data_IF_299432572875
#
_entry.id   IF_299432572875
#
_cell.length_a   1.000
_cell.length_b   1.000
_cell.length_c   1.000
_cell.angle_alpha   90.00
_cell.angle_beta   90.00
_cell.angle_gamma   90.00
#
_symmetry.space_group_name_H-M   'P 1'
#
loop_
_entity.id
_entity.type
_entity.pdbx_description
1 polymer ?
#
# COMPACT_ATOMS: atom_id res chain seq x y z
N UNK A 1 18.59 4.03 1.13
CA UNK A 1 19.10 2.68 1.52
C UNK A 1 17.90 2.05 2.13
N UNK A 2 18.64 0.91 3.14
CA UNK A 2 17.21 0.21 3.46
C UNK A 2 16.25 -0.12 4.54
N UNK A 3 16.27 0.96 5.00
CA UNK A 3 14.96 0.80 6.18
C UNK A 3 13.59 1.87 5.95
N UNK A 4 13.81 3.05 5.17
CA UNK A 4 12.38 3.57 5.46
C UNK A 4 12.73 4.60 3.93
N UNK A 5 11.38 4.75 3.59
CA UNK A 5 11.22 5.89 2.85
C UNK A 5 10.04 7.02 3.05
N UNK A 6 10.58 7.48 4.12
CA UNK A 6 9.17 8.78 4.69
C UNK A 6 8.51 9.67 4.15
N UNK A 7 8.83 10.29 2.59
CA UNK A 7 8.53 10.80 1.67
C UNK A 7 7.51 10.14 1.17
N UNK A 8 7.63 8.82 0.75
CA UNK A 8 6.67 8.23 0.12
C UNK A 8 5.18 7.83 1.27
N UNK A 9 6.12 7.59 2.71
CA UNK A 9 4.76 7.21 3.38
C UNK A 9 4.07 8.72 4.08
N UNK A 10 4.21 9.30 3.87
CA UNK A 10 3.94 10.89 3.52
C UNK A 10 2.75 11.42 2.36
N UNK A 11 3.20 10.66 1.30
CA UNK A 11 2.40 11.02 -0.02
C UNK A 11 1.11 10.36 0.07
N UNK A 12 1.74 8.83 0.52
CA UNK A 12 0.59 7.55 0.92
C UNK A 12 -0.29 8.44 1.37
N UNK A 13 0.25 8.62 2.69
CA UNK A 13 -0.30 8.74 4.01
C UNK A 13 -1.98 10.46 3.07
N UNK A 14 -1.19 11.24 3.01
CA UNK A 14 -1.77 12.09 2.19
C UNK A 14 -2.83 11.91 1.08
N UNK A 15 -2.52 10.65 0.63
CA UNK A 15 -3.31 10.42 -0.85
C UNK A 15 -4.75 9.53 -0.25
N UNK A 16 -4.77 8.46 1.07
CA UNK A 16 -5.49 8.11 1.87
C UNK A 16 -6.92 9.24 1.98
N UNK A 17 -5.73 10.26 2.75
CA UNK A 17 -6.78 11.47 3.49
C UNK A 17 -7.24 12.42 2.67
N UNK A 18 -7.22 12.26 1.53
CA UNK A 18 -7.46 12.88 0.16
C UNK A 18 -8.78 12.19 -0.66
N UNK A 19 -8.34 11.45 -0.95
CA UNK A 19 -9.42 10.04 -1.35
C UNK A 19 -10.72 9.70 -0.51
N UNK A 20 -10.47 9.56 0.95
CA UNK A 20 -11.57 9.28 1.93
C UNK A 20 -11.54 10.62 2.62
N UNK A 21 -11.10 11.83 2.93
CA UNK A 21 -11.34 12.85 3.59
C UNK A 21 -10.68 12.75 5.41
N UNK A 22 -10.50 10.96 5.45
CA UNK A 22 -9.73 11.01 6.80
C UNK A 22 -9.08 9.61 6.36
N UNK A 23 -8.28 8.95 7.78
CA UNK A 23 -7.72 7.48 8.28
C UNK A 23 -8.05 7.25 9.19
N UNK A 24 -8.70 7.78 10.06
CA UNK A 24 -9.71 6.88 11.16
C UNK A 24 -10.92 6.53 10.60
N UNK A 25 -11.07 5.05 11.39
CA UNK A 25 -11.82 4.24 11.15
C UNK A 25 -12.26 3.41 9.90
N UNK A 26 -11.35 3.66 9.15
CA UNK A 26 -10.68 3.00 7.64
C UNK A 26 -9.65 1.92 8.21
N UNK A 27 -10.25 0.69 7.38
CA UNK A 27 -9.96 -0.81 7.16
C UNK A 27 -9.06 -0.47 6.04
N UNK A 28 -7.54 -0.59 6.03
CA UNK A 28 -6.06 -0.37 5.34
C UNK A 28 -5.27 -1.79 5.65
N UNK A 29 -5.97 -2.37 3.89
CA UNK A 29 -5.39 -3.42 3.53
C UNK A 29 -3.90 -3.09 2.80
N UNK A 30 -2.70 -4.18 3.48
CA UNK A 30 -1.34 -3.67 2.79
C UNK A 30 -0.69 -5.33 2.06
N UNK A 31 -0.62 -5.25 1.40
CA UNK A 31 -0.22 -6.36 0.36
C UNK A 31 0.38 -6.52 -0.52
N UNK A 32 1.27 -7.71 -0.90
CA UNK A 32 2.77 -7.83 -1.20
C UNK A 32 3.98 -8.28 -0.92
N UNK A 33 4.86 -7.83 -1.44
CA UNK A 33 6.31 -8.12 -0.73
C UNK A 33 6.25 -7.02 0.77
N UNK A 34 5.53 -7.64 1.91
CA UNK A 34 5.56 -6.88 3.13
C UNK A 34 7.09 -7.11 3.97
N UNK A 35 7.94 -7.94 3.59
CA UNK A 35 9.32 -8.56 4.10
C UNK A 35 10.08 -7.71 3.98
N UNK A 36 10.07 -6.55 2.61
CA UNK A 36 11.48 -6.26 2.21
C UNK A 36 10.75 -4.44 1.70
N UNK A 37 9.33 -4.45 1.70
CA UNK A 37 8.89 -3.62 1.26
C UNK A 37 8.77 -2.34 2.25
N UNK A 38 9.91 -1.62 2.10
CA UNK A 38 10.24 0.09 2.67
C UNK A 38 9.22 0.89 2.73
N UNK A 39 8.62 0.80 1.85
CA UNK A 39 7.36 2.17 1.83
C UNK A 39 6.50 1.53 3.05
N UNK A 40 5.76 0.38 3.05
CA UNK A 40 4.69 -0.21 3.54
C UNK A 40 5.31 -0.59 5.25
N UNK A 41 6.57 -0.36 5.33
CA UNK A 41 6.80 -0.17 6.94
C UNK A 41 7.09 0.95 6.84
N UNK A 42 7.55 2.19 6.11
CA UNK A 42 7.07 3.50 6.89
C UNK A 42 5.67 3.68 6.86
N UNK A 43 4.62 3.49 6.25
CA UNK A 43 3.29 3.86 5.95
C UNK A 43 2.74 3.06 7.21
N UNK A 44 3.15 2.05 7.83
CA UNK A 44 2.58 0.95 8.71
C UNK A 44 2.99 1.83 10.03
N UNK A 45 3.89 2.45 10.15
CA UNK A 45 4.20 3.14 11.25
C UNK A 45 3.90 4.31 11.50
N UNK A 46 3.68 4.92 10.19
CA UNK A 46 2.75 6.48 10.04
C UNK A 46 1.12 6.31 10.49
N UNK A 47 0.30 4.99 9.87
CA UNK A 47 -1.00 4.38 10.17
C UNK A 47 -0.94 3.89 12.08
N UNK A 48 -0.45 3.93 12.28
CA UNK A 48 -0.11 3.29 14.03
C UNK A 48 -0.34 4.66 14.61
N UNK A 49 -0.41 6.25 14.16
CA UNK A 49 -0.70 7.08 14.80
C UNK A 49 -2.42 7.33 14.45
N UNK A 50 -2.67 6.71 13.87
CA UNK A 50 -4.58 6.66 13.76
C UNK A 50 -4.87 5.91 14.36
N UNK A 51 -6.59 6.16 14.30
CA UNK A 51 -7.53 5.26 14.75
C UNK A 51 -7.79 4.15 13.48
N UNK A 52 -6.94 3.45 12.91
CA UNK A 52 -7.07 2.82 11.86
C UNK A 52 -7.04 0.92 11.96
N UNK A 53 -7.89 0.06 10.90
CA UNK A 53 -7.62 -1.23 11.36
C UNK A 53 -6.73 -1.65 10.08
N UNK A 54 -5.73 -2.23 10.63
CA UNK A 54 -4.56 -2.76 9.62
C UNK A 54 -4.71 -4.76 9.44
N UNK A 55 -4.71 -4.68 8.11
CA UNK A 55 -4.62 -5.82 7.84
C UNK A 55 -3.04 -6.52 6.61
N UNK A 56 -2.71 -7.54 6.84
CA UNK A 56 -1.73 -7.80 5.73
C UNK A 56 -1.81 -8.69 5.06
N UNK A 57 -1.05 -8.71 3.86
CA UNK A 57 -1.81 -9.79 2.47
C UNK A 57 -0.76 -9.83 2.46
N UNK A 58 0.03 -11.62 2.32
CA UNK A 58 0.93 -11.68 2.37
C UNK A 58 1.08 -13.23 1.87
N UNK A 59 1.66 -13.99 1.32
CA UNK A 59 2.40 -15.19 1.58
C UNK A 59 3.57 -15.25 2.52
N UNK A 60 3.65 -16.22 3.07
CA UNK A 60 4.11 -16.51 4.38
C UNK A 60 5.93 -15.84 3.85
N UNK A 61 6.49 -16.56 3.08
CA UNK A 61 7.69 -15.74 2.80
C UNK A 61 8.12 -14.01 2.78
N UNK A 62 7.01 -13.62 2.43
CA UNK A 62 6.99 -12.39 2.28
C UNK A 62 6.09 -11.62 3.38
N UNK A 63 5.77 -12.47 4.43
CA UNK A 63 5.05 -11.60 5.45
C UNK A 63 5.52 -10.33 6.23
N UNK A 64 4.58 -9.76 6.38
CA UNK A 64 5.55 -8.81 7.36
C UNK A 64 6.07 -8.85 8.46
N UNK A 65 7.07 -8.63 9.09
CA UNK A 65 7.77 -8.64 10.13
C UNK A 65 7.00 -8.30 11.29
N UNK A 66 7.55 -9.39 12.40
CA UNK A 66 6.56 -9.47 13.79
C UNK A 66 6.71 -7.71 14.29
N UNK A 67 7.83 -7.09 14.04
CA UNK A 67 8.20 -5.97 14.68
C UNK A 67 6.91 -4.58 14.49
N UNK A 68 6.20 -5.34 12.93
CA UNK A 68 5.25 -4.01 12.53
C UNK A 68 3.78 -4.29 13.11
N UNK A 69 4.06 -5.98 13.55
CA UNK A 69 2.08 -6.37 13.51
C UNK A 69 2.23 -6.12 15.48
N UNK A 70 0.94 -5.96 14.68
CA UNK A 70 0.00 -6.02 17.08
C UNK A 70 -0.79 -6.55 17.11
N UNK A 71 -1.56 -7.23 17.78
CA UNK A 71 -2.30 -8.01 18.58
C UNK A 71 -3.55 -7.68 17.75
N UNK A 72 -4.17 -6.56 17.39
CA UNK A 72 -5.31 -6.12 17.04
C UNK A 72 -5.44 -6.44 15.52
N UNK A 73 -4.46 -6.28 14.38
CA UNK A 73 -4.24 -6.73 13.15
C UNK A 73 -4.70 -7.95 12.64
N UNK A 74 -4.85 -8.33 11.66
CA UNK A 74 -5.49 -9.52 10.74
C UNK A 74 -4.61 -9.36 9.67
N UNK A 75 -3.75 -10.85 9.62
CA UNK A 75 -2.81 -11.28 8.35
C UNK A 75 -3.83 -12.59 8.02
N UNK A 76 -4.06 -12.23 6.52
CA UNK A 76 -3.94 -13.53 5.03
C UNK A 76 -3.05 -13.78 4.47
N UNK A 77 -3.23 -14.77 3.77
CA UNK A 77 -2.40 -15.05 2.96
C UNK A 77 -3.00 -15.05 1.49
N UNK A 78 -4.43 -14.76 1.52
CA UNK A 78 -5.39 -14.50 0.18
C UNK A 78 -5.91 -13.30 0.53
N UNK A 79 -6.26 -12.71 -0.67
CA UNK A 79 -6.82 -11.07 -0.60
C UNK A 79 -8.12 -11.65 -0.77
N UNK A 80 -8.86 -12.59 -1.20
CA UNK A 80 -10.08 -12.57 -0.86
C UNK A 80 -10.84 -12.73 0.53
N UNK A 81 -9.72 -12.81 1.00
CA UNK A 81 -10.25 -13.08 3.03
C UNK A 81 -10.20 -11.54 3.22
N UNK A 82 -9.73 -10.26 2.91
CA UNK A 82 -9.41 -9.29 3.27
C UNK A 82 -10.09 -8.47 2.37
N UNK A 83 -10.66 -8.67 1.14
CA UNK A 83 -11.05 -7.60 0.23
C UNK A 83 -12.47 -6.78 0.69
N UNK A 84 -13.30 -7.61 0.95
CA UNK A 84 -14.27 -7.66 1.01
C UNK A 84 -14.86 -6.29 2.35
N UNK A 85 -13.38 -6.04 3.18
CA UNK A 85 -13.47 -5.30 4.42
C UNK A 85 -12.67 -4.02 4.37
N UNK A 86 -11.88 -3.99 3.05
CA UNK A 86 -10.66 -3.08 2.77
C UNK A 86 -11.19 -1.82 2.16
N UNK A 87 -11.41 -0.79 2.94
CA UNK A 87 -11.22 0.13 2.61
C UNK A 87 -10.07 1.06 1.51
N UNK A 88 -9.22 0.68 1.80
CA UNK A 88 -7.85 0.92 0.91
C UNK A 88 -7.75 -0.13 0.66
N UNK A 89 -6.66 -0.35 -0.27
CA UNK A 89 -5.81 -1.65 -0.50
C UNK A 89 -4.62 -0.88 -1.00
N UNK A 90 -3.40 -0.94 -0.38
CA UNK A 90 -2.05 -1.23 -0.82
C UNK A 90 -1.43 -2.29 -1.34
N UNK A 91 -0.75 -1.97 -2.53
CA UNK A 91 -0.46 -2.67 -2.80
C UNK A 91 1.18 -2.88 -3.23
N UNK A 92 2.02 -3.87 -2.66
CA UNK A 92 3.46 -3.45 -3.28
C UNK A 92 3.46 -4.31 -4.22
N UNK A 93 5.03 -3.65 -5.22
CA UNK A 93 5.73 -4.91 -6.25
C UNK A 93 6.81 -5.85 -5.51
N UNK A 94 6.61 -7.08 -5.70
CA UNK A 94 7.45 -7.67 -4.91
C UNK A 94 8.73 -7.56 -5.81
N UNK A 95 10.22 -7.67 -4.84
CA UNK A 95 11.34 -6.94 -5.15
C UNK A 95 12.15 -8.37 -5.13
N UNK A 96 11.86 -8.90 -6.50
CA UNK A 96 13.05 -10.00 -7.01
C UNK A 96 14.29 -10.01 -6.60
N UNK A 97 14.87 -8.79 -6.71
CA UNK A 97 16.31 -8.44 -6.63
C UNK A 97 16.68 -8.65 -5.13
N UNK A 98 15.78 -9.07 -4.45
CA UNK A 98 16.14 -8.84 -2.65
C UNK A 98 16.00 -10.82 -2.65
N UNK A 99 14.84 -11.68 -3.09
CA UNK A 99 14.70 -13.37 -3.00
C UNK A 99 16.45 -13.83 -3.32
N UNK A 100 16.48 -14.44 -2.83
CA UNK A 100 17.79 -15.44 -2.57
C UNK A 100 17.56 -16.63 -3.43
N UNK A 101 17.78 -16.02 -5.28
CA UNK A 101 17.39 -17.47 -6.08
C UNK A 101 16.39 -16.55 -7.08
N UNK A 102 16.53 -16.98 -8.35
CA UNK A 102 16.13 -16.73 -9.41
C UNK A 102 15.02 -17.53 -9.87
N UNK A 103 13.89 -17.67 -8.86
CA UNK A 103 13.18 -18.60 -9.22
C UNK A 103 11.65 -17.07 -9.72
N UNK A 104 11.13 -17.79 -11.01
CA UNK A 104 9.73 -16.78 -11.27
C UNK A 104 8.91 -16.73 -10.54
N UNK A 105 8.99 -15.33 -9.57
CA UNK A 105 7.78 -15.21 -9.06
C UNK A 105 6.40 -14.92 -9.29
N UNK A 106 5.66 -16.25 -9.25
CA UNK A 106 4.11 -16.58 -9.62
C UNK A 106 3.51 -15.38 -9.15
N UNK A 107 2.12 -14.53 -10.09
CA UNK A 107 1.86 -13.74 -10.07
C UNK A 107 0.37 -14.12 -9.74
N UNK A 108 0.10 -15.12 -9.46
CA UNK A 108 -1.08 -15.49 -8.59
C UNK A 108 -1.62 -14.84 -7.32
N UNK A 109 -0.85 -13.98 -6.99
CA UNK A 109 -2.11 -13.42 -5.85
C UNK A 109 -1.80 -11.50 -6.88
N UNK A 110 -1.74 -11.81 -8.14
CA UNK A 110 -2.01 -10.32 -8.86
C UNK A 110 -3.73 -10.10 -8.42
N UNK A 111 -4.09 -9.15 -8.00
CA UNK A 111 -5.00 -8.29 -7.75
C UNK A 111 -5.65 -8.16 -9.43
N UNK A 112 -7.22 -8.96 -9.82
CA UNK A 112 -7.51 -8.52 -10.28
C UNK A 112 -9.11 -7.98 -10.73
N UNK A 113 -9.46 -7.90 -11.79
CA UNK A 113 -10.88 -7.98 -12.07
C UNK A 113 -11.82 -8.15 -11.10
N UNK A 114 -11.91 -9.63 -10.59
CA UNK A 114 -12.79 -10.40 -9.68
C UNK A 114 -12.26 -10.16 -7.97
N UNK A 115 -11.46 -9.25 -7.87
CA UNK A 115 -11.59 -9.05 -6.61
C UNK A 115 -12.07 -7.86 -6.44
N UNK A 116 -11.55 -7.06 -7.23
CA UNK A 116 -12.68 -5.55 -7.45
C UNK A 116 -13.55 -5.50 -7.48
N UNK A 117 -14.16 -6.79 -8.34
CA UNK A 117 -15.57 -6.93 -8.27
C UNK A 117 -16.13 -7.29 -6.98
N UNK A 118 -15.50 -7.60 -5.88
CA UNK A 118 -16.08 -7.91 -4.15
C UNK A 118 -15.79 -6.74 -3.50
N UNK A 119 -14.26 -5.86 -3.81
CA UNK A 119 -14.28 -4.60 -3.08
C UNK A 119 -15.35 -3.83 -2.69
N UNK A 120 -15.68 -2.74 -1.98
CA UNK A 120 -16.14 -1.81 -1.46
C UNK A 120 -16.45 -1.01 -3.00
N UNK A 121 -17.36 -0.42 -3.61
CA UNK A 121 -17.83 0.62 -4.10
C UNK A 121 -16.60 1.66 -4.11
N UNK A 122 -16.44 2.41 -2.74
CA UNK A 122 -15.65 3.68 -2.38
C UNK A 122 -14.24 2.94 -2.18
N UNK A 123 -13.67 1.26 -2.04
CA UNK A 123 -12.32 1.42 -1.58
C UNK A 123 -11.54 2.09 -2.75
N UNK A 124 -10.42 2.43 -2.16
CA UNK A 124 -8.91 3.18 -2.90
C UNK A 124 -8.43 2.13 -3.26
N UNK A 125 -7.78 1.48 -4.52
CA UNK A 125 -6.32 1.14 -4.93
C UNK A 125 -5.07 1.77 -5.11
N UNK A 126 -4.21 1.63 -4.51
CA UNK A 126 -3.10 2.22 -4.14
C UNK A 126 -1.66 1.82 -4.31
N UNK A 127 -0.74 2.06 -4.97
CA UNK A 127 0.34 1.31 -5.53
C UNK A 127 1.58 2.54 -5.45
N UNK A 128 2.89 2.37 -4.39
CA UNK A 128 3.36 3.17 -4.79
C UNK A 128 4.65 3.34 -6.41
N UNK A 129 4.77 2.43 -7.01
CA UNK A 129 5.14 1.99 -8.23
C UNK A 129 6.45 1.76 -8.06
N UNK A 130 7.51 1.88 -9.59
CA UNK A 130 6.92 1.03 -10.30
C UNK A 130 5.81 0.05 -10.38
N UNK A 131 5.12 -1.08 -10.94
CA UNK A 131 4.34 -2.26 -11.49
C UNK A 131 4.87 -3.40 -12.22
N UNK A 132 4.43 -4.62 -11.93
CA UNK A 132 5.11 -5.44 -12.80
C UNK A 132 4.15 -6.18 -13.56
N UNK A 133 3.17 -6.72 -12.72
CA UNK A 133 2.01 -7.86 -12.66
C UNK A 133 1.51 -8.05 -11.80
N UNK A 134 1.55 -7.39 -10.35
CA UNK A 134 0.46 -7.36 -9.31
C UNK A 134 -0.31 -6.83 -8.87
N UNK A 135 -0.95 -5.91 -10.29
CA UNK A 135 -1.85 -5.55 -10.90
C UNK A 135 -2.33 -5.52 -12.08
N UNK A 136 -3.46 -5.96 -12.08
CA UNK A 136 -3.98 -6.31 -14.25
C UNK A 136 -4.17 -5.01 -14.47
N UNK A 137 -3.90 -4.87 -15.64
CA UNK A 137 -3.43 -3.17 -16.53
C UNK A 137 -4.88 -3.02 -16.57
N UNK A 138 -6.26 -4.08 -16.80
CA UNK A 138 -7.88 -3.70 -16.96
C UNK A 138 -8.26 -2.92 -15.57
N UNK A 139 -7.41 -2.92 -14.47
CA UNK A 139 -8.01 -1.99 -13.40
C UNK A 139 -7.56 -0.80 -13.41
N UNK A 140 -6.85 -0.52 -14.65
CA UNK A 140 -6.54 1.28 -14.85
C UNK A 140 -8.03 2.24 -15.45
N UNK A 141 -8.35 1.51 -15.87
CA UNK A 141 -10.11 2.19 -15.96
C UNK A 141 -10.91 1.91 -14.87
N UNK A 142 -10.31 1.29 -13.70
CA UNK A 142 -11.64 1.46 -12.40
C UNK A 142 -11.20 2.80 -11.99
N UNK A 143 -12.08 3.46 -11.37
CA UNK A 143 -12.12 4.95 -10.71
C UNK A 143 -11.57 4.38 -9.73
N UNK A 144 -11.84 3.51 -8.76
CA UNK A 144 -10.93 3.48 -7.39
C UNK A 144 -9.60 3.21 -7.80
N UNK A 145 -9.09 3.22 -8.89
CA UNK A 145 -7.29 2.77 -8.76
C UNK A 145 -7.03 4.70 -8.82
N UNK A 146 -6.08 4.67 -7.77
CA UNK A 146 -5.76 5.98 -7.55
C UNK A 146 -4.00 5.97 -7.68
N UNK A 147 -3.22 5.28 -7.89
CA UNK A 147 -2.25 5.05 -8.11
C UNK A 147 -1.75 6.06 -8.61
N UNK A 148 -2.45 6.43 -10.19
CA UNK A 148 -1.70 7.41 -10.77
C UNK A 148 -1.93 8.93 -10.30
N UNK A 149 -3.32 8.98 -9.83
CA UNK A 149 -3.32 10.28 -8.69
C UNK A 149 -2.85 10.84 -7.56
N UNK A 150 -2.08 9.69 -6.89
CA UNK A 150 -0.88 9.30 -5.92
C UNK A 150 0.36 9.77 -6.14
N UNK A 151 0.62 9.15 -7.58
CA UNK A 151 1.98 10.09 -8.07
C UNK A 151 1.92 11.65 -8.18
N UNK A 152 0.60 11.79 -8.95
CA UNK A 152 0.75 13.47 -8.91
C UNK A 152 0.61 13.97 -7.60
N UNK A 153 0.01 13.73 -6.49
CA UNK A 153 -0.02 14.24 -4.98
C UNK A 153 1.30 13.79 -4.60
N UNK A 154 2.43 13.26 -4.78
CA UNK A 154 3.52 12.95 -4.65
C UNK A 154 4.33 14.24 -4.76
N UNK A 155 3.64 14.84 -6.50
CA UNK A 155 4.45 16.04 -6.53
C UNK A 155 4.52 17.39 -5.75
N UNK A 156 3.00 17.41 -5.07
CA UNK A 156 2.63 18.72 -4.31
C UNK A 156 2.87 18.63 -2.84
N UNK A 157 3.04 17.19 -2.44
CA UNK A 157 3.65 16.58 -1.08
C UNK A 157 5.12 16.96 -0.94
N UNK A 158 5.92 16.29 -1.99
CA UNK A 158 6.99 17.25 -2.12
C UNK A 158 7.49 18.51 -2.13
N UNK A 159 6.63 19.67 -3.03
CA UNK A 159 6.86 21.05 -3.05
C UNK A 159 7.18 21.67 -1.38
N UNK A 160 5.33 21.45 -1.19
CA UNK A 160 5.17 21.44 0.74
C UNK A 160 6.35 21.30 1.76
N UNK A 161 7.17 19.98 1.41
CA UNK A 161 7.97 19.81 2.55
C UNK A 161 9.47 20.49 1.87
N UNK A 162 9.63 20.77 1.09
CA UNK A 162 11.33 21.70 0.48
C UNK A 162 10.64 23.06 0.88
N UNK A 163 9.12 23.66 0.84
CA UNK A 163 9.09 24.72 1.32
C UNK A 163 9.18 24.78 2.83
N UNK A 164 8.85 23.88 3.68
CA UNK A 164 8.34 23.81 4.95
C UNK A 164 10.20 23.56 6.13
N UNK A 165 10.92 23.06 5.06
CA UNK A 165 12.42 22.80 4.92
C UNK A 165 13.33 24.31 4.66
N UNK A 166 12.90 25.17 4.17
CA UNK A 166 14.12 25.70 2.90
C UNK A 166 13.56 27.11 3.57
N UNK A 167 12.07 27.15 2.84
CA UNK A 167 11.35 28.22 2.82
C UNK A 167 11.21 29.28 3.71
N UNK A 168 11.37 28.82 4.83
CA UNK A 168 11.20 29.51 6.33
C UNK A 168 12.33 30.66 6.87
N UNK A 169 13.10 31.25 5.51
CA UNK A 169 14.52 31.94 5.35
C UNK A 169 13.47 33.44 5.31
#
# INVERSE_FOLDING_TARGET
GSGEHPTQALLDLYTIKKEHGGVDDLTISLMGDLKFGRTVHSLTKLLRMYNCRLQFVAPNQLAMPDEYIWPADKIYQDLNEAIDNSDVLYVTRVQKERMQGSEDFDFSYAVTTDHMKKAKNDMVLMHPLPRVGEIATELDSDPRAAYFRQMKYGLHVRMALLYAMIGNV
#
